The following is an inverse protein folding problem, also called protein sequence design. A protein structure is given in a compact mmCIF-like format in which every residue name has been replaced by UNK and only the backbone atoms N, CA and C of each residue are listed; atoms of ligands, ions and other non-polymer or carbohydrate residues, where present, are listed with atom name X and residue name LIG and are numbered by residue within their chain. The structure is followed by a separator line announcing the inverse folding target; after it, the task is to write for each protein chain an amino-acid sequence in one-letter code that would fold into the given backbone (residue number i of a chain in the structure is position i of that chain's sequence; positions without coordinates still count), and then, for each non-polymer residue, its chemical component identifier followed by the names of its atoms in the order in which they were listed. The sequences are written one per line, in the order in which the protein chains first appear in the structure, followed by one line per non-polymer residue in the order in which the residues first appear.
data_IF_097740218805
#
_entry.id   IF_097740218805
#
_cell.length_a   1.000
_cell.length_b   1.000
_cell.length_c   1.000
_cell.angle_alpha   90.00
_cell.angle_beta   90.00
_cell.angle_gamma   90.00
#
_symmetry.space_group_name_H-M   'P 1'
#
loop_
_entity.id
_entity.type
_entity.pdbx_description
1 polymer ?
#
# COMPACT_ATOMS: atom_id res chain seq x y z
N UNK A 1 -20.92 19.78 3.55
CA UNK A 1 -20.22 19.10 5.06
C UNK A 1 -20.09 17.79 5.05
N UNK A 2 -20.63 16.84 4.56
CA UNK A 2 -20.94 15.46 4.45
C UNK A 2 -20.23 15.24 3.75
N UNK A 3 -19.78 15.32 2.60
CA UNK A 3 -18.53 15.44 1.44
C UNK A 3 -16.99 15.40 1.57
N UNK A 4 -16.98 16.09 2.63
CA UNK A 4 -15.36 16.40 3.49
C UNK A 4 -15.06 15.13 4.21
N UNK A 5 -16.40 14.08 4.87
CA UNK A 5 -15.89 13.62 5.45
C UNK A 5 -15.72 12.19 5.23
N UNK A 6 -16.57 11.74 3.64
CA UNK A 6 -16.08 10.45 3.11
C UNK A 6 -15.24 10.60 1.80
N UNK A 7 -14.03 10.17 1.59
CA UNK A 7 -13.01 10.03 0.77
C UNK A 7 -14.18 9.89 -0.38
N UNK A 8 -13.79 10.99 -1.38
CA UNK A 8 -14.48 9.61 -2.94
C UNK A 8 -13.89 8.51 -3.56
N UNK A 9 -13.02 8.38 -2.99
CA UNK A 9 -12.35 7.04 -3.65
C UNK A 9 -13.06 5.79 -2.97
N UNK A 10 -13.20 5.85 -2.08
CA UNK A 10 -13.89 5.09 -1.11
C UNK A 10 -15.48 4.81 -1.25
N UNK A 11 -16.21 5.80 -1.48
CA UNK A 11 -17.57 5.67 -2.14
C UNK A 11 -17.79 5.19 -3.46
N UNK A 12 -16.17 5.71 -4.64
CA UNK A 12 -16.51 5.19 -5.56
C UNK A 12 -16.32 3.34 -5.62
N UNK A 13 -15.62 2.86 -4.57
CA UNK A 13 -15.14 1.48 -4.61
C UNK A 13 -16.44 0.95 -4.08
N UNK A 14 -16.92 0.85 -3.03
CA UNK A 14 -18.00 0.83 -2.14
C UNK A 14 -19.28 0.49 -3.26
N UNK A 15 -19.45 1.43 -4.05
CA UNK A 15 -20.85 1.70 -5.09
C UNK A 15 -20.59 0.79 -6.20
N UNK A 16 -19.47 0.84 -6.65
CA UNK A 16 -18.90 -0.02 -8.14
C UNK A 16 -18.73 -1.71 -7.42
N UNK A 17 -18.29 -1.93 -6.33
CA UNK A 17 -18.40 -3.41 -5.85
C UNK A 17 -19.83 -3.67 -5.64
N UNK A 18 -20.58 -2.98 -4.91
CA UNK A 18 -22.45 -3.27 -4.96
C UNK A 18 -22.99 -3.16 -5.95
N UNK A 19 -22.72 -2.47 -7.24
CA UNK A 19 -23.39 -2.59 -8.65
C UNK A 19 -23.05 -4.08 -8.88
N UNK A 20 -21.48 -4.17 -9.27
CA UNK A 20 -21.38 -5.26 -9.50
C UNK A 20 -21.74 -6.78 -9.32
N UNK A 21 -21.86 -6.44 -7.67
CA UNK A 21 -22.35 -7.68 -6.92
C UNK A 21 -23.70 -7.83 -6.93
N UNK A 22 -24.95 -6.72 -7.16
CA UNK A 22 -26.11 -7.02 -7.38
C UNK A 22 -26.98 -7.28 -8.88
N UNK A 23 -25.38 -6.54 -10.04
CA UNK A 23 -25.74 -7.48 -11.57
C UNK A 23 -24.81 -8.79 -11.67
N UNK A 24 -24.26 -9.28 -10.86
CA UNK A 24 -24.24 -10.58 -10.88
C UNK A 24 -22.66 -10.83 -12.06
N UNK A 25 -21.74 -9.72 -12.25
CA UNK A 25 -20.45 -9.38 -13.09
C UNK A 25 -19.55 -9.29 -12.15
N UNK A 26 -19.85 -10.47 -11.25
CA UNK A 26 -18.37 -11.41 -10.40
C UNK A 26 -17.82 -11.98 -11.70
N UNK A 27 -19.18 -12.69 -12.24
CA UNK A 27 -18.80 -13.99 -12.92
C UNK A 27 -17.97 -13.46 -14.58
N UNK A 28 -17.63 -12.08 -14.61
CA UNK A 28 -17.10 -11.64 -16.21
C UNK A 28 -16.42 -10.51 -15.62
N UNK A 29 -16.11 -10.08 -14.47
CA UNK A 29 -14.98 -8.84 -14.26
C UNK A 29 -13.90 -9.64 -13.07
N UNK A 30 -12.47 -9.84 -13.46
CA UNK A 30 -11.13 -10.18 -12.69
C UNK A 30 -11.71 -9.18 -11.59
N UNK A 31 -11.90 -9.85 -10.00
CA UNK A 31 -11.67 -9.25 -8.86
C UNK A 31 -10.24 -9.46 -8.30
N UNK A 32 -10.25 -8.64 -6.99
CA UNK A 32 -8.59 -8.87 -6.39
C UNK A 32 -8.62 -10.42 -5.79
N UNK A 33 -9.70 -10.93 -5.46
CA UNK A 33 -9.04 -12.78 -5.44
C UNK A 33 -8.94 -13.30 -6.64
N UNK A 34 -8.93 -13.07 -7.57
CA UNK A 34 -8.96 -13.84 -8.91
C UNK A 34 -7.06 -13.71 -9.07
N UNK A 35 -6.52 -12.60 -8.44
CA UNK A 35 -5.15 -12.03 -9.01
C UNK A 35 -4.55 -12.73 -7.50
N UNK A 36 -5.05 -13.57 -6.47
CA UNK A 36 -4.05 -14.29 -5.25
C UNK A 36 -5.40 -13.97 -4.00
N UNK A 37 -4.81 -15.45 -3.72
CA UNK A 37 -5.47 -15.03 -1.61
C UNK A 37 -5.41 -14.27 -0.89
N UNK A 38 -5.82 -13.70 -0.54
CA UNK A 38 -5.72 -12.74 0.35
C UNK A 38 -5.19 -13.18 1.82
N UNK A 39 -4.55 -12.95 2.99
CA UNK A 39 -3.99 -13.85 3.93
C UNK A 39 -5.40 -13.32 5.19
N UNK A 40 -5.62 -14.30 5.16
CA UNK A 40 -6.83 -14.36 6.28
C UNK A 40 -5.94 -14.52 7.59
N UNK A 41 -5.18 -15.00 7.68
CA UNK A 41 -3.69 -15.51 8.87
C UNK A 41 -3.27 -13.98 9.49
N UNK A 42 -2.51 -14.05 10.25
CA UNK A 42 -1.99 -12.99 11.14
C UNK A 42 -0.33 -13.26 10.31
N UNK A 43 0.27 -12.53 9.82
CA UNK A 43 1.66 -12.37 9.00
C UNK A 43 2.68 -13.66 10.38
N UNK A 44 2.92 -14.11 9.63
CA UNK A 44 3.89 -15.66 10.58
C UNK A 44 5.24 -15.41 10.24
N UNK A 45 6.13 -15.76 10.84
CA UNK A 45 7.76 -15.41 10.72
C UNK A 45 7.91 -16.61 9.54
N UNK A 46 8.38 -16.41 8.35
CA UNK A 46 8.34 -17.84 7.54
C UNK A 46 10.36 -17.37 7.41
N UNK A 47 10.48 -19.10 7.91
CA UNK A 47 11.90 -19.16 7.84
C UNK A 47 12.28 -19.35 6.50
N UNK A 48 13.23 -18.73 5.58
CA UNK A 48 13.87 -18.81 4.54
C UNK A 48 14.14 -19.99 4.31
N UNK A 49 13.38 -20.47 3.40
CA UNK A 49 13.52 -22.26 2.39
C UNK A 49 14.24 -22.13 1.55
N UNK A 50 14.65 -20.99 1.22
CA UNK A 50 15.79 -20.89 0.30
C UNK A 50 17.21 -21.07 0.68
N UNK A 51 17.89 -22.11 -0.32
CA UNK A 51 19.57 -22.18 -0.02
C UNK A 51 20.06 -21.33 -0.09
N UNK A 52 20.79 -20.38 0.55
CA UNK A 52 21.39 -19.08 0.68
C UNK A 52 23.21 -19.52 0.51
N UNK A 53 22.74 -19.66 -1.43
CA UNK A 53 23.67 -20.26 -2.10
C UNK A 53 24.38 -18.78 -2.54
N UNK A 54 25.64 -18.94 -2.80
CA UNK A 54 25.75 -17.64 -3.73
C UNK A 54 25.67 -17.54 -5.16
N UNK A 55 24.69 -18.39 -5.98
CA UNK A 55 24.13 -18.53 -7.22
C UNK A 55 22.66 -17.82 -7.25
N UNK A 56 21.74 -17.90 -5.86
CA UNK A 56 20.94 -17.36 -5.70
C UNK A 56 20.98 -15.76 -5.06
N UNK A 57 21.85 -15.64 -4.68
CA UNK A 57 22.50 -14.31 -4.33
C UNK A 57 22.58 -13.89 -5.57
N UNK A 58 23.67 -14.72 -6.74
CA UNK A 58 23.63 -13.54 -7.48
C UNK A 58 22.48 -13.08 -8.60
N UNK A 59 21.45 -13.77 -8.62
CA UNK A 59 19.93 -13.82 -9.41
C UNK A 59 19.33 -12.39 -8.47
N UNK A 60 19.51 -12.84 -7.34
CA UNK A 60 18.58 -11.73 -6.63
C UNK A 60 18.84 -10.31 -6.48
N UNK A 61 20.32 -10.01 -6.51
CA UNK A 61 20.62 -8.86 -6.27
C UNK A 61 20.40 -7.94 -7.40
N UNK A 62 20.53 -8.01 -9.13
CA UNK A 62 20.43 -7.28 -9.52
C UNK A 62 18.67 -6.06 -9.22
N UNK A 63 17.30 -7.71 -8.99
CA UNK A 63 16.45 -6.66 -8.62
C UNK A 63 16.31 -6.12 -7.26
N UNK A 64 16.96 -6.53 -6.53
CA UNK A 64 17.20 -6.03 -4.95
C UNK A 64 17.83 -4.43 -5.23
N UNK A 65 18.12 -4.46 -5.83
CA UNK A 65 19.17 -3.07 -5.94
C UNK A 65 18.21 -2.06 -7.22
N UNK A 66 17.40 -2.49 -7.96
CA UNK A 66 16.29 -2.10 -9.09
C UNK A 66 15.48 -1.38 -7.76
N UNK A 67 14.98 -2.53 -6.96
CA UNK A 67 13.52 -2.22 -6.67
C UNK A 67 13.95 -1.40 -5.19
N UNK A 68 15.49 -1.27 -4.49
CA UNK A 68 15.98 -0.46 -3.53
C UNK A 68 15.73 0.94 -3.85
N UNK A 69 16.76 1.22 -5.14
CA UNK A 69 16.70 2.41 -5.75
C UNK A 69 15.53 3.26 -6.26
N UNK A 70 14.54 2.57 -6.68
CA UNK A 70 12.83 3.00 -6.72
C UNK A 70 12.06 3.15 -5.88
N UNK A 71 12.60 2.32 -4.55
CA UNK A 71 11.59 2.62 -3.61
C UNK A 71 12.00 3.79 -2.61
N UNK A 72 13.74 3.89 -2.44
CA UNK A 72 13.90 5.01 -2.22
C UNK A 72 13.74 6.54 -2.68
N UNK A 73 13.98 6.34 -4.07
CA UNK A 73 13.37 7.53 -4.90
C UNK A 73 12.02 8.05 -4.69
N UNK A 74 11.05 6.95 -4.82
CA UNK A 74 9.66 7.46 -4.38
C UNK A 74 9.43 7.90 -2.96
N UNK A 75 9.97 7.55 -1.70
CA UNK A 75 10.18 8.09 -0.42
C UNK A 75 9.88 9.00 -0.13
N UNK A 76 11.56 9.79 -0.75
CA UNK A 76 12.23 10.92 -0.76
C UNK A 76 11.65 11.88 -1.95
N UNK A 77 10.99 11.77 -2.60
CA UNK A 77 10.20 12.11 -3.58
C UNK A 77 8.66 12.76 -2.72
N UNK A 78 8.09 11.20 -1.96
CA UNK A 78 6.61 12.14 -1.22
C UNK A 78 7.21 12.54 0.50
N UNK A 79 8.60 12.30 1.07
CA UNK A 79 8.96 13.43 2.16
C UNK A 79 9.33 14.67 1.72
N UNK A 80 9.68 15.11 0.15
CA UNK A 80 9.45 16.30 -0.15
C UNK A 80 8.40 17.14 -0.11
N UNK A 81 7.34 16.20 -0.75
CA UNK A 81 6.06 16.83 -0.93
C UNK A 81 5.60 16.98 0.27
N UNK A 82 5.85 15.98 1.26
CA UNK A 82 5.04 16.05 2.38
C UNK A 82 5.93 17.50 3.11
N UNK A 83 6.97 17.56 3.07
CA UNK A 83 7.57 18.63 3.42
C UNK A 83 7.06 20.03 3.40
N UNK A 84 6.72 20.32 1.52
CA UNK A 84 6.15 21.44 1.07
C UNK A 84 4.92 21.60 1.71
N UNK A 85 4.32 20.40 1.94
CA UNK A 85 2.21 20.85 2.63
C UNK A 85 2.48 21.29 4.03
N UNK A 86 3.45 20.68 4.60
CA UNK A 86 3.59 21.07 6.12
C UNK A 86 4.35 21.86 6.25
N UNK A 87 4.82 22.32 5.60
CA UNK A 87 5.79 23.67 6.12
C UNK A 87 7.13 23.58 6.80
N UNK A 88 7.80 21.89 6.49
CA UNK A 88 8.68 21.20 7.83
C UNK A 88 9.43 20.80 6.90
N UNK A 89 11.15 20.64 7.58
CA UNK A 89 11.78 19.62 6.95
C UNK A 89 12.11 18.44 8.18
N UNK A 90 12.61 17.24 7.05
CA UNK A 90 12.41 15.81 7.37
C UNK A 90 13.90 15.49 7.55
N UNK A 91 14.90 15.14 8.01
CA UNK A 91 15.93 14.02 7.90
C UNK A 91 15.75 12.74 7.14
N UNK A 92 16.19 13.58 5.36
CA UNK A 92 15.99 12.43 4.40
C UNK A 92 16.87 11.33 4.88
N UNK A 93 18.00 11.46 5.35
CA UNK A 93 18.75 10.25 6.11
C UNK A 93 18.05 8.90 6.78
N UNK A 94 17.45 9.64 7.86
CA UNK A 94 16.90 9.12 8.89
C UNK A 94 15.45 8.00 8.29
N UNK A 95 14.77 9.03 7.17
CA UNK A 95 13.79 8.43 6.08
C UNK A 95 13.88 7.04 5.55
N UNK A 96 15.22 7.24 5.06
CA UNK A 96 16.07 5.90 4.02
C UNK A 96 16.13 4.97 4.83
N UNK A 97 17.43 5.40 6.16
CA UNK A 97 17.46 4.49 7.03
C UNK A 97 15.98 3.68 8.00
N UNK A 98 15.05 4.30 8.05
CA UNK A 98 13.86 4.04 8.29
C UNK A 98 13.02 3.04 7.61
N UNK A 99 12.83 3.16 6.14
CA UNK A 99 12.81 2.18 5.15
C UNK A 99 13.48 1.07 4.82
N UNK A 100 14.75 1.06 5.02
CA UNK A 100 15.76 -0.15 5.46
C UNK A 100 14.99 -0.96 6.16
N UNK A 101 15.24 -0.38 7.21
CA UNK A 101 14.47 -1.33 8.58
C UNK A 101 13.50 -1.98 8.18
N UNK A 102 12.42 -1.47 8.05
CA UNK A 102 11.18 -1.48 7.84
C UNK A 102 11.29 -2.94 6.60
N UNK A 103 11.77 -2.62 5.70
CA UNK A 103 11.52 -3.48 4.45
C UNK A 103 12.53 -5.04 4.74
N UNK A 104 13.66 -4.93 5.62
CA UNK A 104 14.10 -5.95 6.38
C UNK A 104 13.24 -6.72 6.90
N UNK A 105 12.40 -6.38 8.17
CA UNK A 105 11.44 -6.62 8.96
C UNK A 105 10.45 -6.95 7.76
N UNK A 106 9.76 -6.53 7.02
CA UNK A 106 8.63 -6.68 6.25
C UNK A 106 9.28 -8.20 5.52
N UNK A 107 10.29 -8.02 5.08
CA UNK A 107 11.17 -9.48 4.31
C UNK A 107 10.70 -10.84 5.38
N UNK A 108 10.69 -10.54 6.85
CA UNK A 108 11.24 -11.90 7.72
C UNK A 108 9.80 -11.98 7.84
N UNK A 109 8.53 -11.66 7.43
CA UNK A 109 7.59 -11.67 7.56
C UNK A 109 6.56 -12.49 6.12
N UNK A 110 7.73 -12.42 5.13
CA UNK A 110 7.58 -12.59 3.65
C UNK A 110 6.75 -11.98 3.15
N UNK A 111 6.74 -10.64 3.61
CA UNK A 111 5.78 -9.48 2.50
C UNK A 111 6.87 -8.84 1.86
N UNK A 112 6.55 -8.03 0.59
CA UNK A 112 6.82 -7.52 -0.17
C UNK A 112 7.98 -6.46 0.04
N UNK A 113 9.20 -5.83 -0.18
CA UNK A 113 9.36 -4.34 -0.29
C UNK A 113 8.45 -3.30 -0.26
N UNK A 114 8.08 -2.30 0.36
CA UNK A 114 7.18 -1.17 0.27
C UNK A 114 8.25 0.16 0.09
N UNK A 115 7.58 1.07 -0.19
CA UNK A 115 7.97 2.48 -0.31
C UNK A 115 6.60 3.27 0.15
N UNK A 116 7.04 4.98 0.46
CA UNK A 116 5.87 6.00 0.68
C UNK A 116 5.21 5.83 -0.68
N UNK A 117 4.17 6.01 -0.67
CA UNK A 117 3.18 6.61 -2.24
C UNK A 117 2.74 7.89 -1.47
N UNK A 118 3.17 9.09 -2.57
CA UNK A 118 2.74 9.93 -2.55
C UNK A 118 1.12 10.53 -2.01
N UNK A 119 0.29 9.60 -2.96
CA UNK A 119 -1.11 10.21 -3.21
C UNK A 119 -1.51 9.62 -1.47
N UNK A 120 -1.35 8.86 -0.97
CA UNK A 120 -1.74 7.96 0.76
C UNK A 120 -1.43 9.32 1.58
N UNK A 121 0.08 10.00 1.65
CA UNK A 121 0.24 10.56 2.58
C UNK A 121 0.14 12.10 2.14
N UNK A 122 -0.20 12.41 1.34
CA UNK A 122 -0.72 13.53 0.80
C UNK A 122 -2.55 13.41 1.51
N UNK A 123 -3.23 12.97 1.12
CA UNK A 123 -4.51 12.64 1.90
C UNK A 123 -4.81 12.45 3.05
N UNK A 124 -3.66 11.41 4.13
CA UNK A 124 -3.15 11.43 5.23
C UNK A 124 -2.79 13.35 5.61
N UNK A 125 -2.31 13.84 5.40
CA UNK A 125 -1.44 15.29 5.45
C UNK A 125 -3.19 16.06 5.37
N UNK A 126 -3.45 16.06 4.79
CA UNK A 126 -4.75 17.23 4.06
C UNK A 126 -6.25 16.48 5.20
N UNK A 127 -6.24 15.40 5.80
CA UNK A 127 -7.19 14.89 6.86
C UNK A 127 -6.65 15.28 8.10
N UNK A 128 -5.91 15.81 7.96
CA UNK A 128 -5.36 16.52 9.04
C UNK A 128 -4.03 15.26 10.00
N UNK A 129 -3.79 14.35 9.12
CA UNK A 129 -2.96 13.47 9.80
C UNK A 129 -1.47 14.39 10.36
N UNK A 130 -1.37 14.21 11.56
CA UNK A 130 0.35 14.69 11.37
C UNK A 130 1.06 13.73 12.51
N UNK A 131 2.33 13.44 12.07
CA UNK A 131 3.39 12.78 13.09
C UNK A 131 3.08 11.24 12.79
N UNK A 132 3.84 10.19 13.72
CA UNK A 132 4.05 8.86 13.24
C UNK A 132 2.54 7.98 13.91
N UNK A 133 2.35 8.45 14.41
CA UNK A 133 0.58 7.73 15.42
C UNK A 133 -0.03 7.50 13.96
N UNK A 134 -0.47 8.44 13.31
CA UNK A 134 -1.29 8.78 12.47
C UNK A 134 -0.64 7.49 11.11
N UNK A 135 0.09 7.29 10.59
CA UNK A 135 0.70 5.93 9.68
C UNK A 135 0.26 5.16 10.49
N UNK A 136 0.90 4.76 12.08
CA UNK A 136 0.87 3.39 12.51
C UNK A 136 -0.92 2.95 13.09
N UNK A 137 -1.45 3.94 13.53
CA UNK A 137 -2.94 3.64 13.60
C UNK A 137 -3.61 3.10 11.78
N UNK A 138 -3.09 3.86 11.14
CA UNK A 138 -3.48 3.51 9.19
C UNK A 138 -3.22 2.32 9.16
N UNK A 139 -1.66 1.72 9.17
CA UNK A 139 -1.22 -0.09 9.37
C UNK A 139 -2.35 -0.68 10.31
N UNK A 140 -2.28 -0.33 11.73
CA UNK A 140 -2.93 -1.32 12.29
C UNK A 140 -4.53 -1.20 11.58
N UNK A 141 -5.25 -0.48 10.97
CA UNK A 141 -6.67 -0.25 10.84
C UNK A 141 -6.30 -1.33 9.43
N UNK A 142 -5.90 -1.16 8.90
CA UNK A 142 -5.32 -1.54 7.38
C UNK A 142 -5.18 -3.18 7.68
N UNK A 143 -4.20 -3.73 8.79
CA UNK A 143 -4.02 -4.91 8.94
C UNK A 143 -5.40 -5.34 9.66
N UNK A 144 -6.09 -5.02 10.52
CA UNK A 144 -7.49 -5.39 11.01
C UNK A 144 -8.43 -5.68 9.86
N UNK A 145 -8.50 -4.70 8.84
CA UNK A 145 -9.28 -4.57 7.74
C UNK A 145 -8.86 -5.85 6.49
N UNK A 146 -8.12 -5.95 6.80
CA UNK A 146 -7.48 -7.32 5.45
C UNK A 146 -8.15 -8.41 6.66
N UNK A 147 -7.25 -8.85 7.51
CA UNK A 147 -7.76 -10.62 8.82
C UNK A 147 -9.01 -10.34 8.80
N UNK A 148 -10.12 -9.29 8.98
CA UNK A 148 -11.73 -9.49 9.31
C UNK A 148 -12.72 -9.04 7.87
N UNK A 149 -11.94 -8.33 7.37
CA UNK A 149 -12.95 -8.27 6.05
C UNK A 149 -12.00 -8.72 4.90
N UNK A 150 -11.07 -9.60 4.10
CA UNK A 150 -10.30 -10.35 3.68
C UNK A 150 -11.21 -10.66 2.68
N UNK A 151 -12.81 -11.32 2.84
CA UNK A 151 -13.44 -12.12 2.26
C UNK A 151 -14.11 -11.07 1.02
N UNK A 152 -14.25 -9.79 1.86
CA UNK A 152 -15.18 -8.56 1.20
C UNK A 152 -14.18 -7.93 0.52
N UNK A 153 -12.80 -7.42 0.30
CA UNK A 153 -11.61 -6.63 0.12
C UNK A 153 -11.80 -8.13 -1.58
N UNK A 154 -11.67 -9.13 -1.16
CA UNK A 154 -11.37 -10.19 -2.64
C UNK A 154 -12.45 -9.93 -3.63
N UNK A 155 -13.33 -9.39 -2.96
CA UNK A 155 -14.44 -8.92 -3.81
C UNK A 155 -14.79 -8.02 -4.89
N UNK A 156 -13.99 -6.88 -4.47
CA UNK A 156 -13.71 -6.08 -5.02
C UNK A 156 -12.86 -5.74 -6.50
N UNK A 157 -13.28 -5.61 -7.65
CA UNK A 157 -13.26 -5.62 -8.94
C UNK A 157 -12.33 -4.59 -9.29
N UNK A 158 -11.20 -5.30 -10.21
CA UNK A 158 -10.24 -4.39 -10.36
C UNK A 158 -10.36 -3.66 -10.96
N UNK A 159 -11.59 -3.16 -11.74
CA UNK A 159 -11.66 -1.88 -12.45
C UNK A 159 -12.05 -1.13 -11.63
N UNK A 160 -12.24 -1.03 -10.79
CA UNK A 160 -13.11 -0.11 -9.55
C UNK A 160 -11.61 0.80 -9.17
N UNK A 161 -10.27 -0.49 -8.87
CA UNK A 161 -9.32 -0.07 -8.34
C UNK A 161 -8.83 0.77 -9.39
N UNK A 162 -8.86 0.66 -10.57
CA UNK A 162 -8.11 0.98 -11.71
C UNK A 162 -8.69 2.15 -11.79
N UNK A 163 -10.01 2.59 -12.03
CA UNK A 163 -10.75 3.85 -11.88
C UNK A 163 -10.30 4.84 -10.94
N UNK A 164 -10.49 4.23 -9.24
CA UNK A 164 -9.64 5.24 -8.48
C UNK A 164 -7.88 5.27 -8.75
N UNK A 165 -7.12 4.83 -9.28
CA UNK A 165 -6.18 5.16 -9.62
C UNK A 165 -5.91 6.64 -10.60
N UNK A 166 -6.44 6.24 -11.95
CA UNK A 166 -6.78 6.84 -12.98
C UNK A 166 -7.21 8.46 -12.09
N UNK A 167 -7.79 8.55 -11.55
CA UNK A 167 -8.66 9.40 -10.85
C UNK A 167 -7.95 10.62 -9.89
N UNK A 168 -7.11 9.67 -9.13
CA UNK A 168 -5.92 10.06 -8.09
C UNK A 168 -4.98 10.62 -9.25
N UNK A 169 -4.42 9.79 -10.11
CA UNK A 169 -3.18 10.34 -11.38
C UNK A 169 -3.83 11.84 -12.62
N UNK A 170 -4.97 12.13 -12.42
CA UNK A 170 -5.65 13.27 -12.54
C UNK A 170 -5.61 14.20 -11.64
N UNK A 171 -6.08 13.94 -10.29
CA UNK A 171 -6.11 15.15 -9.28
C UNK A 171 -4.91 15.29 -8.58
N UNK A 172 -3.44 14.56 -9.25
CA UNK A 172 -2.18 15.52 -8.64
C UNK A 172 -1.64 16.32 -9.90
#
# INVERSE_FOLDING_TARGET
RITTAVPSPLVCIVVLTGVSMTLGWDATLRTVGDMGELPSTFPKLEYFQVLLNFDTFMIVLPYAISLAIVGLLESLMTATIVDDFTDTESDKNQECAGQGVANILSGFFGGMAGCAMIGQSVINVQSGGRGRLSTFSAGIILLILIVVMGDLVSQIPMAALVAVMIMVSIGT
#
